data_IF_581359020171
#
_entry.id   IF_581359020171
#
_cell.length_a   1.000
_cell.length_b   1.000
_cell.length_c   1.000
_cell.angle_alpha   90.00
_cell.angle_beta   90.00
_cell.angle_gamma   90.00
#
_symmetry.space_group_name_H-M   'P 1'
#
loop_
_entity.id
_entity.type
_entity.pdbx_description
1 polymer ?
#
# COMPACT_ATOMS: atom_id res chain seq x y z
N UNK A 1 -42.78 -87.54 -9.46
CA UNK A 1 -42.88 -86.74 -8.25
C UNK A 1 -41.71 -85.64 -8.76
N UNK A 2 -42.48 -84.66 -8.27
CA UNK A 2 -41.44 -83.15 -8.95
C UNK A 2 -39.93 -82.56 -8.72
N UNK A 3 -39.43 -82.66 -9.67
CA UNK A 3 -37.94 -81.51 -9.52
C UNK A 3 -38.63 -80.42 -9.24
N UNK A 4 -37.98 -79.75 -8.35
CA UNK A 4 -38.33 -78.30 -8.13
C UNK A 4 -37.03 -77.56 -8.77
N UNK A 5 -37.34 -76.73 -9.66
CA UNK A 5 -36.32 -75.79 -10.49
C UNK A 5 -36.38 -74.48 -9.82
N UNK A 6 -35.62 -73.87 -8.68
CA UNK A 6 -35.50 -73.12 -7.90
C UNK A 6 -35.11 -71.73 -9.34
N UNK A 7 -35.99 -71.53 -9.63
CA UNK A 7 -34.98 -69.82 -10.55
C UNK A 7 -35.45 -68.83 -9.38
N UNK A 8 -33.76 -68.41 -9.23
CA UNK A 8 -33.34 -67.18 -8.33
C UNK A 8 -32.89 -65.74 -9.69
N UNK A 9 -33.96 -65.62 -9.96
CA UNK A 9 -34.32 -63.76 -10.80
C UNK A 9 -33.03 -62.85 -10.15
N UNK A 10 -31.96 -62.90 -10.27
CA UNK A 10 -30.92 -61.76 -10.02
C UNK A 10 -31.37 -60.87 -10.59
N UNK A 11 -31.99 -59.62 -10.00
CA UNK A 11 -33.03 -58.43 -10.92
C UNK A 11 -31.17 -57.30 -10.38
N UNK A 12 -30.47 -57.68 -11.76
CA UNK A 12 -29.95 -56.58 -11.59
C UNK A 12 -30.22 -54.96 -11.75
N UNK A 13 -30.54 -54.29 -10.69
CA UNK A 13 -30.76 -52.78 -10.75
C UNK A 13 -29.42 -52.07 -11.26
N UNK A 14 -29.47 -51.59 -12.63
CA UNK A 14 -28.52 -50.43 -13.10
C UNK A 14 -28.63 -49.50 -12.23
N UNK A 15 -28.32 -48.74 -11.23
CA UNK A 15 -28.21 -47.77 -10.80
C UNK A 15 -27.52 -46.85 -12.11
N UNK A 16 -27.42 -46.21 -12.73
CA UNK A 16 -26.99 -45.47 -13.58
C UNK A 16 -26.88 -44.04 -12.80
N UNK A 17 -25.68 -44.00 -11.92
CA UNK A 17 -25.34 -42.39 -11.55
C UNK A 17 -24.69 -41.94 -13.01
N UNK A 18 -25.84 -41.61 -13.74
CA UNK A 18 -25.54 -40.58 -14.45
C UNK A 18 -25.27 -39.10 -13.64
N UNK A 19 -23.99 -38.68 -12.80
CA UNK A 19 -23.51 -37.78 -12.74
C UNK A 19 -23.97 -36.64 -13.69
N UNK A 20 -25.23 -36.36 -13.58
CA UNK A 20 -25.12 -34.92 -14.52
C UNK A 20 -24.27 -33.97 -14.27
N UNK A 21 -23.91 -33.48 -15.34
CA UNK A 21 -22.84 -32.44 -15.25
C UNK A 21 -23.67 -31.41 -14.37
N UNK A 22 -23.07 -30.47 -13.54
CA UNK A 22 -23.30 -29.81 -11.96
C UNK A 22 -24.22 -29.00 -13.44
N UNK A 23 -25.20 -28.69 -13.13
CA UNK A 23 -25.78 -27.53 -14.21
C UNK A 23 -25.48 -26.04 -14.00
N UNK A 24 -24.94 -25.26 -15.38
CA UNK A 24 -24.61 -24.29 -14.96
C UNK A 24 -25.46 -23.31 -15.61
N UNK A 25 -26.33 -23.22 -14.28
CA UNK A 25 -27.40 -22.27 -14.72
C UNK A 25 -27.27 -20.21 -14.53
N UNK A 26 -27.87 -19.60 -15.58
CA UNK A 26 -28.37 -17.77 -15.03
C UNK A 26 -29.09 -17.68 -14.31
N UNK A 27 -28.96 -17.92 -12.97
CA UNK A 27 -30.49 -17.80 -12.57
C UNK A 27 -30.58 -16.13 -11.67
N UNK A 28 -31.67 -15.28 -11.84
CA UNK A 28 -32.19 -13.81 -11.46
C UNK A 28 -32.85 -13.59 -10.07
N UNK A 29 -32.28 -13.30 -9.16
CA UNK A 29 -33.01 -12.66 -8.03
C UNK A 29 -34.64 -12.31 -8.15
N UNK A 30 -34.90 -12.42 -7.81
CA UNK A 30 -36.63 -12.43 -7.86
C UNK A 30 -37.33 -11.28 -7.16
N UNK A 31 -36.56 -11.19 -5.71
CA UNK A 31 -37.10 -10.71 -3.97
C UNK A 31 -38.52 -10.93 -3.58
N UNK A 32 -38.87 -12.15 -4.03
CA UNK A 32 -40.53 -12.75 -3.74
C UNK A 32 -40.56 -13.06 -2.32
N UNK A 33 -39.51 -13.54 -1.75
CA UNK A 33 -39.43 -13.82 -0.73
C UNK A 33 -38.50 -13.07 0.44
N UNK A 34 -39.07 -12.09 1.17
CA UNK A 34 -38.08 -11.14 1.98
C UNK A 34 -36.50 -11.33 2.07
N UNK A 35 -35.71 -10.67 1.39
CA UNK A 35 -34.12 -11.11 1.18
C UNK A 35 -33.79 -12.95 1.67
N UNK A 36 -34.38 -13.45 1.48
CA UNK A 36 -33.91 -14.96 1.92
C UNK A 36 -33.28 -15.53 0.38
N UNK A 37 -32.30 -15.68 0.49
CA UNK A 37 -31.09 -15.89 -0.50
C UNK A 37 -31.54 -17.94 -0.82
N UNK A 38 -31.42 -18.55 0.46
CA UNK A 38 -31.66 -20.15 0.32
C UNK A 38 -33.55 -20.31 -0.39
N UNK A 39 -34.15 -19.81 -0.47
CA UNK A 39 -35.08 -20.00 -1.18
C UNK A 39 -35.26 -19.96 -2.43
N UNK A 40 -35.69 -20.97 -3.40
CA UNK A 40 -35.78 -21.31 -4.59
C UNK A 40 -36.77 -20.40 -4.99
N UNK A 41 -37.89 -19.95 -4.59
CA UNK A 41 -39.11 -19.14 -5.21
C UNK A 41 -38.34 -17.38 -5.89
N UNK A 42 -37.12 -17.05 -4.70
CA UNK A 42 -36.59 -16.41 -5.27
C UNK A 42 -35.63 -16.14 -6.52
N UNK A 43 -35.74 -17.43 -7.24
CA UNK A 43 -34.69 -17.60 -8.54
C UNK A 43 -35.64 -18.31 -9.06
N UNK A 44 -35.57 -17.16 -10.40
CA UNK A 44 -36.06 -17.65 -11.71
C UNK A 44 -35.71 -18.93 -12.36
N UNK A 45 -34.62 -19.46 -12.15
CA UNK A 45 -34.19 -20.82 -12.69
C UNK A 45 -34.69 -21.92 -11.99
N UNK A 46 -35.57 -21.53 -10.53
CA UNK A 46 -36.16 -22.32 -9.46
C UNK A 46 -35.50 -23.36 -8.62
N UNK A 47 -34.17 -22.95 -7.98
CA UNK A 47 -33.12 -23.72 -7.37
C UNK A 47 -32.61 -22.63 -6.76
N UNK A 48 -31.66 -22.56 -5.32
CA UNK A 48 -30.82 -21.65 -5.30
C UNK A 48 -29.48 -21.79 -6.17
N UNK A 49 -28.68 -20.72 -6.53
CA UNK A 49 -27.51 -20.93 -7.58
C UNK A 49 -26.12 -21.66 -6.77
N UNK A 50 -25.48 -22.43 -6.86
CA UNK A 50 -24.39 -23.10 -6.75
C UNK A 50 -23.15 -22.34 -7.30
N UNK A 51 -22.10 -23.67 -7.21
CA UNK A 51 -20.85 -23.84 -7.23
C UNK A 51 -20.17 -23.30 -8.98
N UNK A 52 -21.18 -23.73 -9.75
CA UNK A 52 -21.28 -23.63 -11.50
C UNK A 52 -22.27 -22.73 -11.63
N UNK A 53 -22.64 -22.00 -10.80
CA UNK A 53 -24.07 -21.38 -11.53
C UNK A 53 -24.06 -20.00 -11.72
N UNK A 54 -24.45 -18.96 -12.29
CA UNK A 54 -23.86 -17.14 -12.15
C UNK A 54 -25.60 -16.39 -11.44
N UNK A 55 -25.19 -16.43 -10.60
CA UNK A 55 -26.45 -15.35 -9.75
C UNK A 55 -26.50 -14.10 -10.09
N UNK A 56 -27.60 -13.49 -10.40
CA UNK A 56 -27.83 -12.23 -10.82
C UNK A 56 -29.10 -11.81 -10.00
N UNK A 57 -28.15 -10.18 -9.77
CA UNK A 57 -29.04 -9.54 -8.77
C UNK A 57 -29.01 -8.15 -8.76
N UNK A 58 -29.98 -7.93 -9.88
CA UNK A 58 -30.27 -6.80 -10.40
C UNK A 58 -31.16 -6.02 -9.55
N UNK A 59 -31.82 -6.22 -8.34
CA UNK A 59 -33.21 -5.63 -7.48
C UNK A 59 -33.37 -6.24 -6.49
N UNK A 60 -33.38 -5.86 -5.56
CA UNK A 60 -33.63 -6.31 -4.08
C UNK A 60 -32.72 -6.19 -3.09
N UNK A 61 -32.57 -7.00 -2.00
CA UNK A 61 -32.20 -7.07 -0.94
C UNK A 61 -31.88 -8.48 -0.62
N UNK A 62 -30.66 -8.96 -0.86
CA UNK A 62 -30.49 -10.61 -0.81
C UNK A 62 -29.72 -10.63 0.49
N UNK A 63 -29.78 -11.62 1.47
CA UNK A 63 -29.24 -11.90 2.40
C UNK A 63 -28.49 -13.42 2.25
N UNK A 64 -26.82 -13.15 2.06
CA UNK A 64 -26.03 -14.04 1.58
C UNK A 64 -25.71 -15.19 2.75
N UNK A 65 -26.09 -16.29 3.01
CA UNK A 65 -25.66 -17.15 4.30
C UNK A 65 -23.82 -17.33 4.30
N UNK A 66 -23.80 -17.54 5.58
CA UNK A 66 -21.78 -17.37 5.51
C UNK A 66 -21.63 -19.19 5.03
N UNK A 67 -20.98 -19.62 4.40
CA UNK A 67 -20.10 -20.39 3.41
C UNK A 67 -20.94 -20.72 2.00
N UNK A 68 -21.44 -19.60 1.64
CA UNK A 68 -22.07 -19.66 -0.08
C UNK A 68 -21.01 -19.70 -0.94
N UNK A 69 -20.95 -20.46 -1.77
CA UNK A 69 -19.97 -20.38 -2.76
C UNK A 69 -21.15 -20.32 -4.15
N UNK A 70 -20.63 -19.20 -5.15
CA UNK A 70 -21.42 -19.62 -6.14
C UNK A 70 -20.12 -19.17 -7.18
N UNK A 71 -20.32 -19.84 -8.84
CA UNK A 71 -19.49 -19.60 -9.77
C UNK A 71 -18.97 -17.41 -9.92
N UNK A 72 -20.44 -17.45 -10.44
CA UNK A 72 -20.18 -15.70 -10.65
C UNK A 72 -21.33 -15.11 -10.07
N UNK A 73 -21.34 -14.20 -9.48
CA UNK A 73 -22.09 -13.37 -8.80
C UNK A 73 -21.77 -11.51 -9.51
N UNK A 74 -23.32 -11.38 -10.21
CA UNK A 74 -23.59 -10.17 -10.80
C UNK A 74 -24.12 -9.12 -9.62
N UNK A 75 -24.07 -8.24 -9.20
CA UNK A 75 -25.10 -7.52 -8.19
C UNK A 75 -24.80 -5.94 -9.28
N UNK A 76 -26.09 -5.32 -9.60
CA UNK A 76 -26.44 -4.64 -10.68
C UNK A 76 -27.56 -3.66 -10.66
N UNK A 77 -27.81 -2.22 -11.22
CA UNK A 77 -29.04 -2.00 -11.46
C UNK A 77 -30.04 -2.62 -13.05
N UNK A 78 -30.65 -3.35 -13.35
CA UNK A 78 -31.18 -3.32 -14.38
C UNK A 78 -31.73 -2.34 -14.99
N UNK A 79 -32.20 -1.62 -14.18
CA UNK A 79 -33.87 -0.65 -14.82
C UNK A 79 -33.04 0.78 -14.86
N UNK A 80 -31.70 1.68 -14.40
CA UNK A 80 -31.34 2.82 -14.25
C UNK A 80 -32.30 3.44 -13.45
N UNK A 81 -32.81 2.79 -12.34
CA UNK A 81 -34.20 3.66 -11.33
C UNK A 81 -33.74 3.82 -9.87
N UNK A 82 -34.82 3.77 -9.34
CA UNK A 82 -34.83 3.60 -7.54
C UNK A 82 -34.39 2.27 -7.22
N UNK A 83 -34.36 1.34 -7.79
CA UNK A 83 -34.01 -0.24 -7.67
C UNK A 83 -32.68 -0.53 -7.50
N UNK A 84 -31.64 -0.96 -6.80
CA UNK A 84 -30.68 -1.71 -7.05
C UNK A 84 -30.43 -2.81 -6.82
N UNK A 85 -29.60 -3.54 -6.93
CA UNK A 85 -29.11 -5.26 -6.20
C UNK A 85 -28.29 -4.52 -4.98
N UNK A 86 -28.89 -4.76 -3.90
CA UNK A 86 -27.90 -5.12 -2.51
C UNK A 86 -27.95 -6.45 -2.01
N UNK A 87 -26.60 -6.52 -2.60
CA UNK A 87 -26.10 -8.00 -1.59
C UNK A 87 -25.53 -8.16 -0.27
N UNK A 88 -25.75 -8.61 0.49
CA UNK A 88 -25.49 -8.82 2.13
C UNK A 88 -25.17 -9.99 2.64
N UNK A 89 -23.69 -10.40 1.98
CA UNK A 89 -22.79 -11.82 2.90
C UNK A 89 -23.14 -11.54 4.66
N UNK A 90 -23.73 -12.38 4.79
CA UNK A 90 -23.77 -12.70 6.28
C UNK A 90 -22.49 -13.24 7.15
N UNK A 91 -21.31 -13.31 6.34
CA UNK A 91 -19.94 -14.26 6.61
C UNK A 91 -19.20 -14.54 5.37
N UNK A 92 -19.01 -15.93 5.36
CA UNK A 92 -18.13 -16.22 4.36
C UNK A 92 -18.76 -16.58 3.22
N UNK A 93 -18.33 -15.51 1.81
CA UNK A 93 -18.53 -16.06 0.43
C UNK A 93 -17.62 -16.34 -0.58
N UNK A 94 -17.44 -17.15 -0.97
CA UNK A 94 -16.58 -17.72 -2.16
C UNK A 94 -17.18 -17.16 -3.63
N UNK A 95 -16.63 -16.99 -4.36
CA UNK A 95 -17.30 -16.60 -5.72
C UNK A 95 -15.62 -16.81 -6.33
N UNK A 96 -16.16 -17.15 -7.68
CA UNK A 96 -14.99 -17.28 -8.88
C UNK A 96 -15.28 -15.38 -9.74
N UNK A 97 -15.74 -15.47 -9.66
CA UNK A 97 -16.41 -13.70 -10.68
C UNK A 97 -16.75 -13.16 -9.73
N UNK A 98 -16.95 -11.50 -9.49
CA UNK A 98 -18.04 -10.89 -8.70
C UNK A 98 -18.17 -9.46 -9.41
N UNK A 99 -19.00 -8.90 -10.09
CA UNK A 99 -19.56 -8.03 -10.57
C UNK A 99 -20.48 -7.32 -9.25
N UNK A 100 -19.50 -5.53 -9.20
CA UNK A 100 -20.53 -4.63 -8.37
C UNK A 100 -20.73 -3.55 -9.08
N UNK A 101 -21.49 -3.02 -9.91
CA UNK A 101 -21.82 -1.96 -10.55
C UNK A 101 -21.86 -0.63 -9.77
N UNK A 102 -21.98 0.36 -9.94
CA UNK A 102 -21.63 2.08 -9.44
C UNK A 102 -23.18 2.22 -9.17
N UNK A 103 -23.88 1.54 -9.16
CA UNK A 103 -25.36 1.85 -8.47
C UNK A 103 -26.01 0.48 -7.59
N UNK A 104 -24.83 -0.39 -7.75
CA UNK A 104 -25.57 -1.62 -6.42
C UNK A 104 -24.54 -1.15 -5.60
N UNK A 105 -25.40 -1.90 -4.32
CA UNK A 105 -24.72 -2.39 -2.89
C UNK A 105 -24.31 -3.44 -2.66
N UNK A 106 -22.90 -3.64 -1.50
CA UNK A 106 -22.48 -4.66 -1.55
C UNK A 106 -21.79 -4.50 0.49
N UNK A 107 -23.17 -4.08 1.07
CA UNK A 107 -22.50 -4.46 2.88
C UNK A 107 -22.64 -5.62 3.47
N UNK A 108 -21.39 -6.26 3.64
CA UNK A 108 -21.25 -7.32 4.46
C UNK A 108 -21.24 -7.33 5.69
N UNK A 109 -21.64 -8.32 6.31
CA UNK A 109 -21.15 -8.76 8.14
C UNK A 109 -19.68 -9.20 7.93
N UNK A 110 -18.63 -9.04 9.21
CA UNK A 110 -17.81 -9.47 9.38
C UNK A 110 -17.57 -10.99 8.92
N UNK A 111 -16.86 -11.69 7.97
CA UNK A 111 -16.51 -12.94 7.30
C UNK A 111 -15.11 -12.55 6.03
N UNK A 112 -15.13 -13.30 5.80
CA UNK A 112 -14.56 -13.42 3.93
C UNK A 112 -14.69 -13.69 3.18
N UNK A 113 -14.97 -12.31 2.19
CA UNK A 113 -15.60 -12.83 1.18
C UNK A 113 -14.29 -12.72 -0.04
N UNK A 114 -13.94 -14.22 -0.45
CA UNK A 114 -12.91 -14.37 -1.29
C UNK A 114 -13.63 -14.33 -2.76
N UNK A 115 -12.51 -14.10 -3.93
CA UNK A 115 -12.83 -13.72 -5.30
C UNK A 115 -11.49 -14.25 -5.72
N UNK A 116 -11.85 -15.39 -6.42
CA UNK A 116 -10.84 -16.23 -6.84
C UNK A 116 -10.25 -15.76 -8.33
N UNK A 117 -11.31 -15.58 -9.24
CA UNK A 117 -10.83 -15.07 -10.31
C UNK A 117 -11.18 -13.34 -10.53
N UNK A 118 -12.21 -13.09 -10.64
CA UNK A 118 -12.11 -11.25 -11.29
C UNK A 118 -13.33 -10.96 -10.66
N UNK A 119 -13.01 -9.48 -9.64
CA UNK A 119 -13.62 -8.88 -9.00
C UNK A 119 -13.93 -7.06 -10.10
N UNK A 120 -14.70 -7.32 -10.56
CA UNK A 120 -15.07 -5.72 -11.56
C UNK A 120 -15.64 -5.13 -10.95
N UNK A 121 -15.30 -3.41 -10.50
CA UNK A 121 -16.14 -2.87 -8.92
C UNK A 121 -16.07 -1.53 -9.94
N UNK A 122 -17.83 -1.05 -10.15
CA UNK A 122 -17.31 0.20 -10.76
C UNK A 122 -17.70 1.67 -10.00
N UNK A 123 -17.54 1.52 -8.14
CA UNK A 123 -17.56 2.33 -7.12
C UNK A 123 -19.25 2.44 -6.57
N UNK A 124 -19.66 1.27 -6.81
CA UNK A 124 -20.81 1.35 -5.72
C UNK A 124 -20.42 0.83 -4.73
N UNK A 125 -21.20 1.12 -3.24
CA UNK A 125 -20.43 0.74 -1.73
C UNK A 125 -20.15 -0.65 -1.82
N UNK A 126 -18.92 -0.99 -1.36
CA UNK A 126 -18.15 -2.01 -0.56
C UNK A 126 -18.35 -2.24 0.72
N UNK A 127 -19.13 -2.27 1.70
CA UNK A 127 -18.64 -1.95 3.05
C UNK A 127 -18.95 -2.98 3.77
N UNK A 128 -18.63 -2.94 5.08
CA UNK A 128 -19.06 -3.37 6.45
C UNK A 128 -18.16 -4.83 7.02
N UNK A 129 -17.26 -4.22 6.88
CA UNK A 129 -16.60 -4.70 7.81
C UNK A 129 -15.69 -5.84 7.54
N UNK A 130 -16.35 -6.50 6.40
CA UNK A 130 -15.81 -8.13 6.37
C UNK A 130 -14.44 -7.61 6.09
N UNK A 131 -13.56 -9.10 5.23
CA UNK A 131 -12.28 -8.82 4.35
C UNK A 131 -12.54 -9.55 3.05
N UNK A 132 -12.34 -8.68 2.14
CA UNK A 132 -11.82 -9.00 0.57
C UNK A 132 -10.52 -9.78 0.64
N UNK A 133 -10.16 -10.62 0.35
CA UNK A 133 -9.46 -11.86 0.08
C UNK A 133 -9.44 -12.23 -2.09
N UNK A 134 -8.22 -11.47 -1.98
CA UNK A 134 -8.04 -11.92 -3.54
C UNK A 134 -6.55 -12.47 -3.49
N UNK A 135 -6.87 -14.07 -3.36
CA UNK A 135 -5.36 -15.15 -3.38
C UNK A 135 -4.49 -14.83 -4.81
N UNK A 136 -3.94 -16.03 -4.76
CA UNK A 136 -2.62 -15.89 -6.12
C UNK A 136 -3.35 -16.18 -7.59
N UNK A 137 -3.43 -15.15 -8.47
CA UNK A 137 -4.01 -15.16 -9.80
C UNK A 137 -5.42 -14.43 -9.85
N UNK A 138 -6.08 -14.33 -8.53
CA UNK A 138 -7.36 -12.98 -8.66
C UNK A 138 -6.92 -12.03 -8.96
N UNK A 139 -7.69 -11.21 -9.85
CA UNK A 139 -7.56 -10.06 -10.04
C UNK A 139 -8.98 -9.01 -9.68
N UNK A 140 -8.76 -7.83 -9.14
CA UNK A 140 -9.67 -6.72 -8.99
C UNK A 140 -9.32 -5.81 -10.04
N UNK A 141 -10.36 -5.12 -10.38
CA UNK A 141 -10.31 -3.88 -11.69
C UNK A 141 -11.22 -3.21 -10.80
N UNK A 142 -11.32 -2.16 -10.51
CA UNK A 142 -11.82 -0.72 -10.46
C UNK A 142 -11.90 0.54 -11.12
N UNK A 143 -13.08 0.56 -11.39
CA UNK A 143 -13.34 2.02 -12.85
C UNK A 143 -14.01 2.81 -11.61
N UNK A 144 -14.23 3.84 -11.37
CA UNK A 144 -14.74 4.93 -11.37
C UNK A 144 -15.74 5.14 -12.43
N UNK A 145 -17.06 5.02 -12.25
CA UNK A 145 -18.08 5.78 -12.96
C UNK A 145 -19.43 6.71 -12.60
N UNK A 146 -19.05 7.07 -10.91
CA UNK A 146 -19.84 7.63 -10.48
C UNK A 146 -18.76 8.84 -10.02
N UNK A 147 -19.20 9.85 -10.12
CA UNK A 147 -18.62 11.41 -9.76
C UNK A 147 -18.70 11.85 -8.20
N UNK A 148 -19.33 10.71 -7.27
CA UNK A 148 -19.69 11.10 -5.91
C UNK A 148 -18.80 10.35 -4.98
N UNK A 149 -18.03 11.28 -4.75
CA UNK A 149 -16.45 10.94 -3.13
C UNK A 149 -15.42 9.75 -3.77
N UNK A 150 -14.39 9.71 -3.32
CA UNK A 150 -14.13 8.96 -3.14
C UNK A 150 -14.62 7.49 -2.74
N UNK A 151 -14.43 6.49 -3.82
CA UNK A 151 -14.64 5.14 -3.57
C UNK A 151 -14.38 4.52 -2.48
N UNK A 152 -14.93 4.55 -1.61
CA UNK A 152 -13.83 3.92 -0.26
C UNK A 152 -14.35 2.35 0.10
N UNK A 153 -13.64 1.41 -0.48
CA UNK A 153 -13.75 0.00 0.12
C UNK A 153 -13.63 0.01 1.74
N UNK A 154 -15.00 -0.28 2.00
CA UNK A 154 -15.16 -0.05 4.13
C UNK A 154 -15.00 -1.62 4.52
N UNK A 155 -14.19 -2.46 4.11
CA UNK A 155 -13.51 -3.43 4.18
C UNK A 155 -12.04 -3.87 4.30
N UNK A 156 -11.58 -4.73 5.09
CA UNK A 156 -10.11 -5.12 5.14
C UNK A 156 -9.85 -6.14 3.79
N UNK A 157 -8.33 -5.83 3.64
CA UNK A 157 -8.01 -6.09 2.26
C UNK A 157 -7.25 -6.90 2.08
N UNK A 158 -6.87 -7.87 1.70
CA UNK A 158 -5.94 -9.31 1.75
C UNK A 158 -5.75 -8.96 0.15
N UNK A 159 -4.87 -9.13 -0.24
CA UNK A 159 -4.45 -8.97 -1.41
C UNK A 159 -2.83 -9.36 -2.02
N UNK A 160 -2.96 -11.08 -2.56
CA UNK A 160 -2.32 -11.84 -3.06
C UNK A 160 -1.91 -11.58 -4.39
N UNK A 161 -3.31 -11.15 -5.50
CA UNK A 161 -3.58 -11.22 -6.47
C UNK A 161 -2.92 -10.04 -7.53
N UNK A 162 -4.23 -9.16 -8.50
CA UNK A 162 -3.63 -8.02 -8.67
C UNK A 162 -4.71 -7.22 -8.61
N UNK A 163 -4.41 -5.88 -7.85
CA UNK A 163 -5.11 -5.08 -7.86
C UNK A 163 -4.91 -3.92 -9.27
N UNK A 164 -6.43 -3.36 -9.93
CA UNK A 164 -5.75 -2.51 -11.38
C UNK A 164 -7.12 -1.53 -10.79
N UNK A 165 -6.34 -0.11 -10.59
CA UNK A 165 -6.55 0.90 -10.45
C UNK A 165 -7.01 1.52 -11.93
N UNK A 166 -7.95 1.54 -12.43
CA UNK A 166 -8.36 1.96 -14.12
C UNK A 166 -8.96 3.02 -14.28
N UNK A 167 -9.26 4.02 -13.45
CA UNK A 167 -9.89 5.47 -13.42
C UNK A 167 -10.43 5.68 -11.71
N UNK A 168 -10.32 6.93 -11.52
CA UNK A 168 -10.57 7.91 -10.15
C UNK A 168 -9.78 7.14 -9.29
N UNK A 169 -10.41 7.37 -7.99
CA UNK A 169 -10.04 7.11 -6.87
C UNK A 169 -10.71 6.14 -6.03
N UNK A 170 -10.04 5.13 -5.53
CA UNK A 170 -10.17 3.74 -4.57
C UNK A 170 -9.34 4.18 -3.17
N UNK A 171 -9.96 4.19 -2.55
CA UNK A 171 -9.67 4.34 -0.81
C UNK A 171 -9.90 3.20 -0.39
N UNK A 172 -9.16 2.40 0.28
CA UNK A 172 -9.26 2.30 1.91
C UNK A 172 -9.32 2.99 3.20
N UNK A 173 -10.24 3.51 3.80
CA UNK A 173 -10.29 4.38 4.64
C UNK A 173 -9.93 4.16 5.69
N UNK A 174 -9.08 5.48 6.69
CA UNK A 174 -9.35 5.94 7.95
C UNK A 174 -10.36 5.53 8.68
N UNK A 175 -10.06 4.13 9.43
CA UNK A 175 -11.36 3.97 10.36
C UNK A 175 -10.89 2.86 11.27
N UNK A 176 -11.62 3.14 12.42
CA UNK A 176 -10.65 2.09 13.62
C UNK A 176 -10.07 0.72 13.49
N UNK A 177 -10.74 0.08 12.24
CA UNK A 177 -10.24 -1.44 12.63
C UNK A 177 -9.70 -1.78 11.23
N UNK A 178 -9.97 -0.91 10.13
CA UNK A 178 -9.38 -1.45 8.69
C UNK A 178 -7.75 -1.85 9.09
N UNK A 179 -7.81 -3.03 7.83
CA UNK A 179 -6.68 -3.47 7.60
C UNK A 179 -5.94 -3.59 6.58
N UNK A 180 -5.48 -3.23 5.82
CA UNK A 180 -4.58 -3.60 4.51
C UNK A 180 -3.63 -4.42 4.94
N UNK A 181 -3.56 -5.73 3.82
CA UNK A 181 -2.39 -6.67 4.07
C UNK A 181 -1.90 -6.59 2.15
N UNK A 182 -0.62 -6.27 1.83
CA UNK A 182 -0.39 -6.50 0.26
C UNK A 182 0.99 -7.47 0.03
N UNK A 183 0.66 -8.64 -0.33
CA UNK A 183 2.01 -9.52 -1.13
C UNK A 183 2.09 -9.39 -2.83
N UNK A 184 1.58 -8.44 -3.17
CA UNK A 184 1.42 -8.44 -5.24
C UNK A 184 1.19 -7.48 -5.45
N UNK A 185 0.49 -7.19 -6.68
CA UNK A 185 0.63 -6.10 -7.49
C UNK A 185 -0.95 -5.03 -7.33
N UNK A 186 -0.11 -3.87 -7.11
CA UNK A 186 -1.41 -2.85 -7.48
C UNK A 186 -0.74 -2.19 -8.58
N UNK A 187 -1.62 -2.14 -9.47
CA UNK A 187 -1.27 -1.50 -10.58
C UNK A 187 -2.31 -0.22 -10.91
N UNK A 188 -1.77 1.05 -10.67
CA UNK A 188 -2.49 2.14 -10.59
C UNK A 188 -2.47 2.98 -12.63
N UNK A 189 -3.46 3.12 -13.28
CA UNK A 189 -3.31 3.66 -14.47
C UNK A 189 -3.01 5.69 -13.77
N UNK A 190 -2.82 6.02 -15.23
CA UNK A 190 -2.40 7.37 -15.23
C UNK A 190 -3.63 8.40 -15.16
N UNK A 191 -3.41 9.25 -13.68
CA UNK A 191 -4.98 9.70 -13.97
C UNK A 191 -5.36 9.55 -12.29
N UNK A 192 -5.12 8.06 -11.94
CA UNK A 192 -6.16 7.64 -11.36
C UNK A 192 -5.05 7.58 -9.60
N UNK A 193 -5.75 7.47 -8.44
CA UNK A 193 -5.01 7.44 -7.05
C UNK A 193 -5.57 6.25 -6.62
N UNK A 194 -4.54 5.12 -6.14
CA UNK A 194 -5.03 4.47 -4.48
C UNK A 194 -4.85 4.98 -3.08
N UNK A 195 -5.63 5.29 -2.12
CA UNK A 195 -5.32 5.73 -1.25
C UNK A 195 -5.09 4.56 -0.04
N UNK A 196 -4.53 4.27 0.82
CA UNK A 196 -4.24 3.24 1.51
C UNK A 196 -4.32 3.94 3.18
N UNK A 197 -5.34 4.20 3.64
CA UNK A 197 -5.52 5.35 5.05
C UNK A 197 -5.47 4.18 5.84
N UNK A 198 -5.75 2.92 5.77
CA UNK A 198 -6.27 2.12 6.99
C UNK A 198 -5.33 2.01 8.21
N UNK A 199 -5.82 2.05 9.06
CA UNK A 199 -5.01 2.28 10.66
C UNK A 199 -3.41 1.25 10.57
N UNK A 200 -3.60 0.14 10.05
CA UNK A 200 -2.45 -0.95 9.26
C UNK A 200 -2.72 -1.15 8.17
N UNK A 201 -1.31 -1.00 7.76
CA UNK A 201 -1.15 -1.55 6.24
C UNK A 201 -0.10 -2.64 6.65
N UNK A 202 -0.01 -3.75 6.44
CA UNK A 202 0.94 -4.50 5.40
C UNK A 202 1.57 -4.63 4.48
N UNK A 203 2.47 -3.80 3.75
CA UNK A 203 3.62 -3.79 2.94
C UNK A 203 4.69 -5.19 2.70
N UNK A 204 4.63 -6.64 2.47
CA UNK A 204 5.14 -7.72 2.36
C UNK A 204 5.97 -7.85 1.46
N UNK A 205 6.58 -8.89 1.46
CA UNK A 205 7.54 -9.66 0.08
C UNK A 205 6.97 -9.35 -1.02
N UNK A 206 6.76 -9.39 -2.50
CA UNK A 206 6.21 -9.19 -3.28
C UNK A 206 5.60 -8.21 -4.16
N UNK A 207 5.49 -7.22 -2.48
CA UNK A 207 4.21 -5.79 -3.08
C UNK A 207 5.12 -5.28 -4.09
N UNK A 208 4.13 -5.01 -4.75
CA UNK A 208 4.59 -4.02 -6.60
C UNK A 208 3.40 -2.42 -6.83
N UNK A 209 3.93 -1.55 -6.57
CA UNK A 209 3.40 -0.33 -7.24
C UNK A 209 3.46 0.46 -8.39
N UNK A 210 2.89 -0.30 -9.39
CA UNK A 210 3.05 -0.47 -11.36
C UNK A 210 1.97 1.01 -11.63
N UNK A 211 2.29 1.55 -12.79
CA UNK A 211 1.61 1.94 -13.31
C UNK A 211 1.76 3.86 -13.22
N UNK A 212 1.46 4.49 -14.10
CA UNK A 212 1.58 5.94 -13.91
C UNK A 212 0.26 6.68 -13.24
N UNK A 213 -0.24 6.24 -12.26
CA UNK A 213 -1.10 6.57 -11.29
C UNK A 213 -0.26 7.18 -9.96
N UNK A 214 -1.10 6.93 -8.96
CA UNK A 214 -0.26 7.48 -7.70
C UNK A 214 -0.27 6.45 -6.26
N UNK A 215 0.15 5.68 -5.77
CA UNK A 215 -0.53 5.10 -4.19
C UNK A 215 0.00 5.84 -3.36
N UNK A 216 -0.77 6.31 -2.13
CA UNK A 216 -0.32 6.88 -1.38
C UNK A 216 -0.90 6.44 0.25
N UNK A 217 -0.05 6.58 1.04
CA UNK A 217 0.04 6.21 2.40
C UNK A 217 -0.17 7.57 2.98
N UNK A 218 -1.33 8.27 3.51
CA UNK A 218 -1.28 9.31 3.79
C UNK A 218 -1.78 9.55 5.23
N UNK A 219 -2.01 8.76 5.96
CA UNK A 219 -2.24 9.15 7.74
C UNK A 219 -1.96 6.98 8.33
N UNK A 220 -1.90 6.41 8.09
CA UNK A 220 -2.00 5.14 8.20
C UNK A 220 -0.60 4.51 8.57
N UNK A 221 -0.63 3.27 9.72
CA UNK A 221 0.55 2.83 10.22
C UNK A 221 0.98 1.58 9.17
N UNK A 222 2.01 1.93 8.60
CA UNK A 222 2.35 0.97 7.15
C UNK A 222 3.42 0.16 7.91
N UNK A 223 3.66 -1.27 7.91
CA UNK A 223 4.59 -2.09 8.17
C UNK A 223 5.20 -2.86 6.44
N UNK A 224 6.31 -2.36 6.58
CA UNK A 224 6.79 -3.21 5.45
C UNK A 224 7.92 -3.88 5.46
N UNK A 225 8.17 -4.89 4.66
CA UNK A 225 8.69 -6.09 4.41
C UNK A 225 9.18 -6.46 3.51
N UNK A 226 10.59 -7.03 2.87
CA UNK A 226 11.15 -7.32 1.57
C UNK A 226 11.46 -6.32 0.58
N UNK A 227 11.35 -6.90 -0.26
CA UNK A 227 11.57 -6.06 -1.70
C UNK A 227 10.13 -5.31 -1.79
N UNK A 228 10.01 -3.70 -1.82
CA UNK A 228 8.88 -3.37 -2.76
C UNK A 228 9.30 -2.86 -3.78
N UNK A 229 8.68 -2.79 -5.16
CA UNK A 229 9.04 -2.89 -6.38
C UNK A 229 7.84 -1.27 -5.81
N UNK A 230 8.47 -0.07 -6.76
CA UNK A 230 7.55 0.91 -6.73
C UNK A 230 7.76 1.83 -7.97
N UNK A 231 7.11 2.79 -8.67
CA UNK A 231 7.06 3.80 -9.79
C UNK A 231 6.42 5.26 -9.15
N UNK A 232 5.88 4.87 -7.88
CA UNK A 232 4.86 6.20 -7.81
C UNK A 232 4.62 6.18 -6.28
N UNK A 233 4.94 4.83 -5.22
CA UNK A 233 4.51 5.22 -3.95
C UNK A 233 4.80 6.34 -3.49
N UNK A 234 3.49 7.03 -2.69
CA UNK A 234 3.60 7.95 -1.93
C UNK A 234 3.53 7.78 -0.10
N UNK A 235 4.76 8.36 0.63
CA UNK A 235 4.27 7.93 1.90
C UNK A 235 4.23 9.41 2.66
N UNK A 236 3.15 9.11 3.34
CA UNK A 236 2.95 10.38 4.80
C UNK A 236 2.50 11.47 3.90
N UNK A 237 1.44 12.33 4.57
CA UNK A 237 0.54 13.40 3.98
C UNK A 237 1.73 14.47 5.19
N UNK A 238 2.00 16.14 4.54
CA UNK A 238 2.77 17.22 5.04
C UNK A 238 2.02 17.62 6.48
N UNK A 239 0.51 17.22 6.23
CA UNK A 239 -0.37 17.72 7.15
C UNK A 239 -0.87 16.42 8.73
N UNK A 240 -1.02 15.81 8.39
CA UNK A 240 -1.92 14.19 8.74
C UNK A 240 -0.72 13.02 9.37
N UNK A 241 0.89 13.60 8.99
CA UNK A 241 1.62 12.45 8.50
C UNK A 241 1.83 10.98 9.34
N UNK A 242 1.88 9.96 8.36
CA UNK A 242 1.65 8.78 8.76
C UNK A 242 2.77 7.60 9.40
N UNK A 243 3.25 6.67 10.11
CA UNK A 243 4.11 5.99 10.35
C UNK A 243 4.29 4.78 9.92
N UNK A 244 5.98 4.87 9.21
CA UNK A 244 6.09 3.68 8.26
C UNK A 244 7.72 3.20 9.31
N UNK A 245 7.14 1.39 9.72
CA UNK A 245 8.05 0.61 10.58
C UNK A 245 7.93 -0.67 9.47
N UNK A 246 9.57 -1.35 10.28
CA UNK A 246 9.68 -2.45 9.60
C UNK A 246 11.35 -2.31 8.21
N UNK A 247 11.33 -3.73 7.43
CA UNK A 247 12.14 -3.47 7.22
C UNK A 247 12.45 -3.95 5.66
N UNK A 248 12.84 -2.65 5.02
CA UNK A 248 12.73 -2.88 3.23
C UNK A 248 13.31 -2.39 2.28
N UNK A 249 13.75 -3.12 1.50
CA UNK A 249 14.15 -2.52 -0.12
C UNK A 249 13.22 -2.11 -1.24
N UNK A 250 13.40 -0.71 -1.33
CA UNK A 250 12.39 0.11 -2.32
C UNK A 250 13.50 0.11 -3.54
N UNK A 251 13.31 -1.07 -4.53
CA UNK A 251 13.42 -1.02 -5.94
C UNK A 251 12.50 -0.06 -6.85
N UNK A 252 13.07 0.82 -7.54
CA UNK A 252 12.73 2.06 -8.02
C UNK A 252 12.24 3.58 -7.69
N UNK A 253 11.12 3.93 -7.72
CA UNK A 253 11.21 5.68 -6.81
C UNK A 253 9.66 5.63 -5.65
N UNK A 254 10.30 6.22 -4.70
CA UNK A 254 9.49 6.42 -3.54
C UNK A 254 9.21 8.09 -3.29
N UNK A 255 8.57 8.55 -3.19
CA UNK A 255 7.99 9.65 -2.50
C UNK A 255 7.82 9.60 -0.86
N UNK A 256 8.70 10.41 0.11
CA UNK A 256 8.33 10.92 1.44
C UNK A 256 8.06 12.26 1.81
N UNK A 257 6.84 12.23 1.95
CA UNK A 257 6.05 13.70 1.75
C UNK A 257 6.00 14.23 3.03
N UNK A 258 5.51 12.99 4.18
CA UNK A 258 6.17 13.35 5.44
C UNK A 258 5.37 12.57 6.53
N UNK A 259 5.19 12.40 8.33
CA UNK A 259 5.34 11.25 8.74
C UNK A 259 6.80 10.90 9.62
N UNK A 260 6.35 9.90 9.71
CA UNK A 260 7.73 8.97 10.55
C UNK A 260 7.91 8.09 10.36
N UNK A 261 9.87 7.52 10.28
CA UNK A 261 9.77 6.08 9.95
C UNK A 261 10.39 5.76 11.13
N UNK A 262 9.69 5.04 12.10
CA UNK A 262 10.03 4.48 13.37
C UNK A 262 10.11 2.71 13.46
N UNK A 263 10.51 2.65 14.82
CA UNK A 263 10.23 1.37 15.62
C UNK A 263 11.75 -0.07 14.72
N UNK A 264 13.38 0.70 14.50
CA UNK A 264 14.13 -0.42 14.70
C UNK A 264 14.33 -1.01 12.75
N UNK A 265 13.82 -0.71 12.00
CA UNK A 265 13.76 -0.94 11.11
C UNK A 265 14.74 -0.15 10.31
N UNK A 266 15.16 -0.68 9.11
CA UNK A 266 16.02 -0.44 7.87
C UNK A 266 15.03 0.25 6.45
N UNK A 267 14.88 1.02 5.96
CA UNK A 267 14.73 1.53 4.58
C UNK A 267 16.05 1.61 3.90
N UNK A 268 16.06 0.34 3.00
CA UNK A 268 17.23 0.36 1.89
C UNK A 268 16.95 1.03 0.47
N UNK A 269 17.42 1.98 -0.26
CA UNK A 269 17.21 2.74 -1.31
C UNK A 269 18.72 2.06 -2.28
N UNK A 270 18.34 0.95 -3.36
CA UNK A 270 19.38 0.16 -3.99
C UNK A 270 19.90 0.87 -5.18
N UNK A 271 20.95 0.66 -5.89
CA UNK A 271 21.37 1.68 -6.82
C UNK A 271 20.51 1.27 -8.14
N UNK A 272 20.12 2.43 -8.66
CA UNK A 272 19.66 2.62 -9.73
C UNK A 272 17.71 2.98 -8.78
N UNK A 273 17.77 2.97 -8.08
CA UNK A 273 16.75 3.42 -6.93
C UNK A 273 16.56 4.91 -6.81
N UNK A 274 15.46 5.69 -6.54
CA UNK A 274 15.18 7.16 -5.63
C UNK A 274 14.37 7.13 -4.88
N UNK A 275 15.10 7.67 -3.83
CA UNK A 275 14.01 8.41 -2.43
C UNK A 275 14.15 9.68 -3.09
N UNK A 276 12.72 10.38 -2.69
CA UNK A 276 12.30 11.87 -3.03
C UNK A 276 11.88 12.34 -1.65
N UNK A 277 12.74 13.64 -0.85
CA UNK A 277 12.32 13.77 0.34
C UNK A 277 11.46 15.02 0.13
N UNK A 278 10.25 15.50 0.42
CA UNK A 278 9.50 16.51 -0.08
C UNK A 278 8.34 16.71 0.72
N UNK A 279 7.66 17.60 0.07
CA UNK A 279 6.02 17.75 0.47
C UNK A 279 5.56 19.42 1.41
N UNK A 280 6.75 20.33 1.22
CA UNK A 280 6.55 21.59 1.88
C UNK A 280 7.61 22.01 3.00
N UNK A 281 7.11 22.14 4.11
CA UNK A 281 7.86 23.05 4.81
C UNK A 281 7.58 22.22 6.43
N UNK A 282 7.10 21.18 6.60
CA UNK A 282 6.65 20.02 7.61
C UNK A 282 7.80 19.44 7.73
N UNK A 283 8.33 19.09 9.27
CA UNK A 283 9.45 18.17 9.38
C UNK A 283 9.16 16.81 9.23
N UNK A 284 9.96 16.24 9.09
CA UNK A 284 10.22 14.52 8.91
C UNK A 284 10.92 13.86 10.37
N UNK A 285 10.40 12.56 10.58
CA UNK A 285 10.40 12.22 11.84
C UNK A 285 11.68 11.06 11.19
N UNK A 286 12.50 10.74 11.97
CA UNK A 286 13.44 9.40 11.69
C UNK A 286 13.45 9.13 13.22
N UNK A 287 13.03 8.03 13.51
CA UNK A 287 13.02 7.83 15.49
C UNK A 287 13.27 5.85 15.64
N UNK A 288 14.55 6.33 15.87
CA UNK A 288 15.24 4.75 16.11
C UNK A 288 15.48 4.17 14.50
N UNK A 289 15.05 4.52 13.47
CA UNK A 289 15.23 4.21 12.08
C UNK A 289 16.17 4.04 11.05
N UNK A 290 16.83 3.44 10.26
CA UNK A 290 17.93 3.64 9.85
C UNK A 290 17.32 3.76 8.23
N UNK A 291 17.85 4.89 7.31
CA UNK A 291 18.17 4.64 5.54
C UNK A 291 19.62 4.60 5.29
N UNK A 292 19.40 3.54 4.52
CA UNK A 292 20.48 3.04 3.85
C UNK A 292 20.67 3.46 2.08
N UNK A 293 21.17 4.07 2.15
CA UNK A 293 20.98 4.93 0.19
C UNK A 293 22.13 4.30 -0.42
N UNK A 294 22.03 3.28 -1.58
CA UNK A 294 23.14 3.11 -1.99
C UNK A 294 22.42 3.74 -4.06
N UNK A 295 21.46 4.16 -4.13
CA UNK A 295 20.83 4.90 -5.19
C UNK A 295 21.16 6.39 -4.89
N UNK A 296 20.08 7.27 -5.13
CA UNK A 296 20.07 8.64 -4.93
C UNK A 296 18.46 8.96 -4.28
N UNK A 297 18.97 10.11 -3.37
CA UNK A 297 18.10 10.71 -2.60
C UNK A 297 17.98 11.90 -3.34
N UNK A 298 17.20 12.61 -3.41
CA UNK A 298 16.79 14.13 -3.81
C UNK A 298 15.88 14.39 -2.68
N UNK A 299 16.60 15.92 -1.94
CA UNK A 299 16.24 16.40 -0.64
C UNK A 299 15.83 17.56 -1.44
N UNK A 300 14.17 17.67 -1.11
CA UNK A 300 13.46 18.92 -1.75
C UNK A 300 12.82 19.62 -0.86
N UNK A 301 12.88 19.26 0.47
CA UNK A 301 11.99 19.64 1.31
C UNK A 301 12.45 20.96 1.94
N UNK A 302 11.55 21.58 2.46
CA UNK A 302 12.26 22.98 3.43
C UNK A 302 12.10 22.96 4.92
N UNK A 303 11.06 21.46 5.26
CA UNK A 303 11.06 20.89 6.51
C UNK A 303 12.21 20.38 6.82
N UNK A 304 12.91 20.29 8.55
CA UNK A 304 13.87 19.48 8.53
C UNK A 304 13.83 18.30 8.38
N UNK A 305 14.76 17.47 8.51
CA UNK A 305 14.68 15.53 8.51
C UNK A 305 15.21 15.89 9.92
N UNK A 306 14.20 15.40 11.13
CA UNK A 306 14.57 15.04 12.50
C UNK A 306 14.67 13.80 12.76
N UNK A 307 16.19 13.64 13.37
CA UNK A 307 16.70 12.38 13.52
C UNK A 307 15.96 12.50 15.15
N UNK A 308 16.18 11.62 15.93
CA UNK A 308 15.72 10.94 17.25
C UNK A 308 16.10 9.41 17.70
N UNK A 309 15.99 9.20 18.87
CA UNK A 309 16.31 8.08 19.65
C UNK A 309 17.63 7.25 18.94
N UNK A 310 18.51 7.38 18.43
CA UNK A 310 19.66 7.23 17.59
C UNK A 310 19.43 6.49 15.98
N UNK A 311 18.32 7.16 15.44
CA UNK A 311 18.30 7.04 13.93
C UNK A 311 19.42 7.29 13.35
N UNK A 312 19.81 6.84 12.02
CA UNK A 312 21.05 6.58 11.26
C UNK A 312 20.45 6.91 9.49
N UNK A 313 21.27 7.92 9.25
CA UNK A 313 21.50 8.29 7.77
C UNK A 313 22.47 7.47 7.28
N UNK A 314 22.57 6.19 6.30
CA UNK A 314 23.90 5.87 5.74
C UNK A 314 23.87 6.24 3.91
N UNK A 315 24.45 7.37 3.60
CA UNK A 315 24.52 7.31 2.03
C UNK A 315 26.33 6.93 1.64
N UNK A 316 25.66 5.33 1.19
CA UNK A 316 26.85 4.36 0.93
C UNK A 316 27.97 4.84 0.07
N UNK A 317 28.70 4.19 -0.47
CA UNK A 317 29.81 4.33 -1.51
C UNK A 317 29.24 4.10 -3.18
N UNK A 318 29.20 5.16 -4.04
CA UNK A 318 28.58 5.46 -4.74
C UNK A 318 27.16 6.03 -5.19
N UNK A 319 26.66 6.42 -3.74
CA UNK A 319 25.27 7.35 -3.59
C UNK A 319 25.51 8.14 -3.66
N UNK A 320 24.59 8.81 -3.98
CA UNK A 320 24.39 10.34 -4.31
C UNK A 320 23.16 11.01 -2.77
N UNK A 321 23.14 11.53 -2.16
CA UNK A 321 22.22 12.78 -1.17
C UNK A 321 22.42 13.87 -2.20
N UNK A 322 21.60 14.28 -2.69
CA UNK A 322 21.04 16.05 -3.61
C UNK A 322 20.14 15.94 -2.45
N UNK A 323 20.60 17.23 -2.06
CA UNK A 323 20.46 18.45 -1.26
C UNK A 323 19.89 19.48 -2.27
N UNK A 324 18.34 20.11 -2.44
CA UNK A 324 17.85 20.78 -3.32
C UNK A 324 17.21 21.94 -2.20
N UNK A 325 17.27 22.02 -1.26
CA UNK A 325 16.30 22.68 -0.37
C UNK A 325 17.19 23.48 0.87
N UNK A 326 17.32 24.54 1.21
CA UNK A 326 17.20 25.22 2.45
C UNK A 326 16.95 24.64 3.49
N UNK A 327 17.49 23.01 4.02
CA UNK A 327 16.63 22.84 5.49
C UNK A 327 17.70 22.16 6.07
N UNK A 328 17.31 21.73 7.21
CA UNK A 328 18.39 20.99 8.41
C UNK A 328 18.63 19.68 8.69
N UNK A 329 19.27 18.84 8.84
CA UNK A 329 19.32 17.26 9.26
C UNK A 329 19.87 17.67 11.00
N UNK A 330 18.36 17.36 11.56
CA UNK A 330 18.42 17.54 13.17
C UNK A 330 18.42 16.74 14.22
N UNK A 331 18.81 16.82 15.22
CA UNK A 331 18.29 15.86 16.42
C UNK A 331 17.37 16.68 17.08
N UNK A 332 16.31 15.31 17.29
CA UNK A 332 15.11 15.89 18.04
C UNK A 332 15.16 15.64 19.52
N UNK A 333 15.45 14.68 19.77
CA UNK A 333 15.62 14.28 21.29
C UNK A 333 17.45 14.24 22.05
N UNK A 334 17.98 14.91 23.30
CA UNK A 334 19.11 14.71 23.48
C UNK A 334 19.45 13.57 23.94
N UNK A 335 18.63 12.71 24.07
CA UNK A 335 19.46 11.36 24.72
C UNK A 335 20.35 10.77 24.18
N UNK A 336 19.94 10.35 22.59
CA UNK A 336 20.85 9.44 22.23
C UNK A 336 20.44 10.41 20.27
N UNK A 337 21.87 10.56 20.46
CA UNK A 337 22.08 11.23 19.09
C UNK A 337 21.84 10.94 17.61
N UNK A 338 21.20 11.11 16.58
CA UNK A 338 21.28 10.43 15.33
C UNK A 338 22.79 10.65 14.67
N UNK A 339 22.79 9.95 13.85
CA UNK A 339 24.29 9.39 13.28
C UNK A 339 24.02 9.53 11.51
N UNK A 340 24.85 10.50 10.81
CA UNK A 340 24.57 10.37 9.44
C UNK A 340 26.15 10.38 8.79
N UNK A 341 25.78 8.83 7.96
CA UNK A 341 27.31 8.79 7.80
C UNK A 341 27.67 8.96 5.83
N UNK A 342 28.35 9.41 5.65
CA UNK A 342 28.47 9.60 4.48
C UNK A 342 30.18 8.82 3.90
N UNK A 343 29.51 7.92 2.87
CA UNK A 343 30.99 7.70 2.27
C UNK A 343 30.70 7.38 0.97
N UNK A 344 29.14 7.86 0.37
CA UNK A 344 28.99 8.71 -1.09
C UNK A 344 29.56 10.11 -1.09
N UNK A 345 28.34 10.70 -1.77
CA UNK A 345 28.70 12.22 -2.42
C UNK A 345 27.48 12.93 -1.68
N UNK A 346 27.68 13.86 -0.44
CA UNK A 346 26.59 14.82 -0.63
C UNK A 346 26.73 15.52 -0.88
N UNK A 347 25.80 16.71 -1.58
CA UNK A 347 25.64 17.92 -2.78
C UNK A 347 24.68 18.85 -2.22
N UNK A 348 25.33 20.03 -2.47
CA UNK A 348 24.11 20.77 -2.17
C UNK A 348 24.50 21.68 -3.79
N UNK A 349 22.74 21.34 -4.55
CA UNK A 349 22.93 21.51 -6.26
C UNK A 349 21.90 22.63 -6.68
N UNK A 350 21.22 22.82 -5.50
CA UNK A 350 19.83 24.13 -5.37
C UNK A 350 19.92 24.51 -4.22
N UNK A 351 18.99 25.79 -4.45
CA UNK A 351 18.70 26.85 -2.87
C UNK A 351 19.92 27.79 -2.64
N UNK A 352 19.92 29.27 -2.77
CA UNK A 352 20.75 29.93 -2.36
C UNK A 352 21.23 30.01 -0.38
N UNK A 353 20.29 29.35 -0.04
CA UNK A 353 20.71 29.67 1.56
C UNK A 353 21.21 28.19 2.09
N UNK A 354 21.11 27.81 3.35
CA UNK A 354 22.00 26.73 4.12
C UNK A 354 21.40 25.59 4.32
N UNK A 355 22.19 24.74 4.18
CA UNK A 355 21.47 23.19 4.74
C UNK A 355 22.93 23.02 5.47
N UNK A 356 21.72 22.48 6.90
CA UNK A 356 23.02 21.58 8.21
C UNK A 356 22.62 20.83 8.46
N UNK A 357 23.89 20.40 8.49
CA UNK A 357 24.35 18.76 9.54
C UNK A 357 24.26 19.24 10.53
N UNK A 358 23.27 19.07 11.62
CA UNK A 358 23.41 19.33 12.92
C UNK A 358 23.44 21.03 13.21
N UNK A 359 22.44 21.29 14.59
CA UNK A 359 22.79 22.45 14.68
C UNK A 359 23.37 22.78 16.27
N UNK A 360 23.59 24.23 16.45
CA UNK A 360 24.29 24.03 17.73
C UNK A 360 22.96 23.85 18.85
N UNK A 361 23.75 23.95 20.49
CA UNK A 361 22.86 23.87 21.31
C UNK A 361 22.62 22.22 21.63
N UNK A 362 21.33 21.88 21.74
CA UNK A 362 20.96 20.51 22.16
C UNK A 362 20.33 19.66 20.65
N UNK A 363 20.43 19.74 19.70
CA UNK A 363 20.01 19.61 18.21
C UNK A 363 21.48 19.18 17.41
N UNK A 364 22.14 18.81 18.17
CA UNK A 364 23.67 18.07 17.40
C UNK A 364 23.86 17.16 16.54
N UNK A 365 24.39 16.60 15.81
CA UNK A 365 24.11 14.83 15.32
C UNK A 365 25.80 14.78 15.48
N UNK A 366 25.88 13.00 15.13
CA UNK A 366 26.77 12.72 14.58
C UNK A 366 26.94 12.95 13.34
N UNK A 367 28.13 13.34 12.11
CA UNK A 367 28.36 13.33 10.90
C UNK A 367 29.85 12.76 11.12
N UNK A 368 29.69 11.36 10.18
CA UNK A 368 30.61 10.77 9.67
C UNK A 368 31.22 11.16 8.51
N UNK A 369 32.04 11.41 7.99
CA UNK A 369 32.60 11.47 5.99
C UNK A 369 33.54 11.04 6.05
N UNK A 370 33.48 10.09 5.02
CA UNK A 370 34.69 9.13 4.45
C UNK A 370 34.51 9.81 2.55
N UNK A 371 33.14 10.14 2.15
CA UNK A 371 33.15 10.03 0.90
C UNK A 371 33.51 12.01 0.72
N UNK A 372 32.57 12.13 -0.05
CA UNK A 372 32.63 13.65 -0.31
C UNK A 372 31.18 14.79 -0.08
N UNK A 373 31.90 16.13 0.10
CA UNK A 373 30.68 16.92 0.44
C UNK A 373 31.12 17.38 -1.00
N UNK A 374 30.08 18.07 -1.44
CA UNK A 374 29.70 19.26 -2.58
C UNK A 374 29.30 20.64 -2.90
N UNK A 375 29.75 21.68 -2.42
CA UNK A 375 28.77 22.77 -2.70
C UNK A 375 28.84 23.78 -3.95
N UNK A 376 27.62 23.61 -4.54
CA UNK A 376 27.47 24.00 -5.72
C UNK A 376 26.64 25.20 -6.27
N UNK A 377 25.84 25.59 -4.99
CA UNK A 377 25.24 26.80 -4.58
C UNK A 377 25.25 26.93 -2.78
N UNK A 378 25.04 27.96 -2.27
CA UNK A 378 24.64 28.34 -0.90
C UNK A 378 25.93 27.92 0.01
N UNK A 379 25.27 27.28 0.95
CA UNK A 379 25.80 26.91 2.15
C UNK A 379 25.63 25.55 2.43
N UNK A 380 26.81 24.22 2.53
CA UNK A 380 26.51 23.39 3.49
C UNK A 380 27.37 23.54 5.01
N UNK A 381 26.63 23.70 5.95
CA UNK A 381 27.05 23.46 7.53
C UNK A 381 26.90 22.30 8.01
N UNK A 382 28.20 22.10 8.70
CA UNK A 382 28.30 20.94 9.42
C UNK A 382 28.76 21.66 11.11
N UNK A 383 27.78 21.49 11.71
CA UNK A 383 28.26 21.32 13.19
C UNK A 383 27.21 20.67 14.35
N UNK A 384 27.42 21.52 15.46
CA UNK A 384 26.32 20.61 16.62
C UNK A 384 27.04 19.90 17.67
N UNK A 385 26.69 20.22 19.02
CA UNK A 385 27.13 19.40 19.76
C UNK A 385 26.55 17.71 20.35
N UNK A 386 26.69 17.33 19.34
CA UNK A 386 26.02 15.66 19.38
C UNK A 386 27.29 14.55 19.40
N UNK A 387 28.09 15.27 19.15
CA UNK A 387 29.54 14.27 19.70
C UNK A 387 30.53 14.37 18.90
N UNK A 388 31.65 13.56 18.85
CA UNK A 388 33.03 13.57 17.53
C UNK A 388 32.53 12.81 16.69
N UNK A 389 32.27 13.76 15.77
CA UNK A 389 32.25 12.86 14.31
C UNK A 389 33.68 12.71 13.49
N UNK A 390 33.69 12.12 12.47
CA UNK A 390 34.80 11.50 11.99
C UNK A 390 35.17 12.21 10.31
N UNK A 391 36.30 12.61 9.78
CA UNK A 391 35.91 13.42 8.74
C UNK A 391 37.52 13.04 8.23
N UNK A 392 37.10 12.19 7.16
CA UNK A 392 38.55 11.66 6.61
C UNK A 392 38.03 11.99 5.04
N UNK A 393 36.80 12.64 4.17
CA UNK A 393 36.30 12.36 3.34
C UNK A 393 36.58 13.95 2.57
N UNK A 394 36.34 13.91 1.57
CA UNK A 394 36.70 15.45 0.28
C UNK A 394 35.71 16.68 0.28
N UNK A 395 35.92 17.86 0.68
CA UNK A 395 35.07 18.98 0.84
C UNK A 395 35.17 20.10 -0.16
N UNK A 396 34.70 20.10 -1.37
CA UNK A 396 34.45 21.11 -2.34
C UNK A 396 33.53 21.88 -2.60
N UNK A 397 33.55 23.53 -2.72
CA UNK A 397 32.69 24.07 -2.81
C UNK A 397 33.24 25.36 -4.22
N UNK A 398 32.26 25.54 -4.39
CA UNK A 398 32.37 25.99 -5.97
C UNK A 398 32.59 27.87 -5.56
N UNK A 399 33.55 28.34 -6.16
CA UNK A 399 33.34 29.72 -6.17
C UNK A 399 31.91 30.56 -5.54
N UNK A 400 31.91 31.38 -4.40
CA UNK A 400 30.82 32.18 -4.24
C UNK A 400 30.04 31.06 -3.66
N UNK A 401 30.35 29.48 -2.66
CA UNK A 401 29.55 29.20 -2.00
C UNK A 401 30.40 28.39 -0.67
N UNK A 402 29.88 28.17 0.17
CA UNK A 402 30.38 28.08 1.83
C UNK A 402 30.51 26.40 2.01
N UNK A 403 31.14 25.99 2.63
CA UNK A 403 31.34 24.70 3.94
C UNK A 403 31.54 25.47 5.06
N UNK A 404 30.57 25.50 6.10
CA UNK A 404 30.34 26.02 7.01
C UNK A 404 31.21 24.74 8.27
N UNK A 405 31.75 24.80 9.04
CA UNK A 405 32.20 24.13 10.38
C UNK A 405 32.23 24.79 11.50
N UNK A 406 30.71 24.68 12.72
CA UNK A 406 30.85 25.34 13.51
C UNK A 406 31.10 25.17 14.76
N UNK A 407 31.49 23.87 14.97
CA UNK A 407 32.59 23.58 16.29
C UNK A 407 33.02 21.95 16.39
N UNK A 408 33.74 21.52 17.33
CA UNK A 408 34.92 20.57 16.98
C UNK A 408 34.43 19.08 16.43
N UNK A 409 34.60 19.16 15.27
CA UNK A 409 35.02 17.61 14.56
C UNK A 409 36.32 17.48 14.74
N UNK A 410 36.81 16.51 14.67
CA UNK A 410 38.79 16.52 14.55
C UNK A 410 38.54 15.82 13.15
N UNK A 411 38.86 17.51 12.15
CA UNK A 411 39.36 17.42 10.67
C UNK A 411 40.93 17.13 11.06
N UNK A 412 41.38 16.42 9.85
CA UNK A 412 42.68 15.96 9.47
C UNK A 412 43.19 16.62 8.45
N UNK A 413 43.92 17.99 8.78
CA UNK A 413 44.08 18.94 7.22
C UNK A 413 44.82 18.32 6.44
N UNK A 414 43.55 18.25 5.51
CA UNK A 414 44.18 18.32 3.81
C UNK A 414 44.40 19.58 2.91
N UNK A 415 46.19 18.85 2.52
CA UNK A 415 46.35 20.21 1.39
C UNK A 415 45.93 20.55 0.44
N UNK A 416 45.61 22.65 0.60
CA UNK A 416 44.99 22.83 -0.11
C UNK A 416 45.22 22.33 -2.02
N UNK A 417 45.34 22.09 -2.80
CA UNK A 417 45.76 22.37 -4.46
C UNK A 417 44.84 23.41 -5.15
#
# INVERSE_FOLDING_TARGET
MLTAVCLVSTLTLWMRWDVLPARADACTYLDKIAKDWNDADNWDCGHVPGTTDVANVPRGIANVPSGTTVNTLNVYNADNGTHFGDVRPQGNLTVQNLYVDRYASFPGQPGTVTVNGTLNWEGGPMSGGFTLNLPPGATLNFTQLKNALPNNLGANLVNAGTINVLSGTLGVPGGTNFVVTNTATISVSTGATMTLDAPRVYLGQGTKFLGGGIVQLTSGNAVVSGTIETQNLVFGNPVNGGVLSGTATISGTMRWLGGQMHGGGVLTIPVSSTLNIGGGTNNKTLDQFTISNFGTINWTEIGDIVGSNGAIFNNQSGALLNAQADADFVDGTPANKPTFNNAGTVRKAAGSGMTTFGHGGSNGIIFNNTGAVEVMTGTIQIGGNGGAGTSNGNFNALAGTLIEFTRATTHSPMARR
#
